data_IF_148975953835
#
_entry.id   IF_148975953835
#
_cell.length_a   1.000
_cell.length_b   1.000
_cell.length_c   1.000
_cell.angle_alpha   90.00
_cell.angle_beta   90.00
_cell.angle_gamma   90.00
#
_symmetry.space_group_name_H-M   'P 1'
#
loop_
_entity.id
_entity.type
_entity.pdbx_description
1 polymer ?
#
# COMPACT_ATOMS: atom_id res chain seq x y z
N UNK A 1 -13.34 -8.75 -2.99
CA UNK A 1 -12.34 -8.42 -3.80
C UNK A 1 -11.38 -8.56 -2.87
N UNK A 2 -10.10 -9.36 -2.93
CA UNK A 2 -8.45 -8.83 -1.68
C UNK A 2 -7.76 -8.31 -2.33
N UNK A 3 -7.32 -6.85 -1.64
CA UNK A 3 -5.82 -6.57 -2.02
C UNK A 3 -4.81 -6.80 -0.87
N UNK A 4 -3.74 -6.78 -1.76
CA UNK A 4 -2.58 -7.20 -0.84
C UNK A 4 -1.63 -5.40 -0.82
N UNK A 5 -2.16 -4.83 0.13
CA UNK A 5 -1.15 -3.69 0.09
C UNK A 5 0.48 -3.65 0.80
N UNK A 6 1.80 -3.54 0.23
CA UNK A 6 2.82 -3.35 0.55
C UNK A 6 3.77 -1.89 0.79
N UNK A 7 4.46 -1.72 1.34
CA UNK A 7 5.15 -0.37 1.18
C UNK A 7 6.95 -0.33 1.95
N UNK A 8 7.46 -0.11 1.46
CA UNK A 8 9.13 -0.01 2.08
C UNK A 8 9.79 -1.23 2.22
N UNK A 9 9.80 -2.44 1.36
CA UNK A 9 10.35 -3.25 1.36
C UNK A 9 12.36 -3.46 1.39
N UNK A 10 12.55 -1.79 0.86
CA UNK A 10 14.21 -1.91 0.83
C UNK A 10 15.23 -2.32 0.01
N UNK A 11 14.89 -3.41 -0.89
CA UNK A 11 15.56 -4.15 -1.33
C UNK A 11 15.58 -5.92 -0.78
N UNK A 12 14.31 -5.82 0.17
CA UNK A 12 14.34 -6.96 0.56
C UNK A 12 13.41 -7.84 -0.11
N UNK A 13 13.87 -8.94 -0.50
CA UNK A 13 12.75 -9.71 -2.08
C UNK A 13 12.30 -10.46 -1.02
N UNK A 14 13.14 -11.01 -0.09
CA UNK A 14 12.91 -12.21 0.31
C UNK A 14 11.67 -12.14 1.11
N UNK A 15 11.93 -10.73 1.94
CA UNK A 15 10.68 -10.64 3.14
C UNK A 15 9.09 -10.18 1.57
N UNK A 16 9.11 -9.93 0.76
CA UNK A 16 8.48 -10.03 -0.22
C UNK A 16 7.81 -10.87 -0.60
N UNK A 17 8.39 -11.38 -1.09
CA UNK A 17 8.19 -13.01 -1.65
C UNK A 17 7.55 -13.71 -0.78
N UNK A 18 8.05 -13.21 0.17
CA UNK A 18 7.49 -14.89 1.95
C UNK A 18 5.66 -13.80 1.60
N UNK A 19 5.54 -12.61 1.91
CA UNK A 19 4.35 -11.89 1.54
C UNK A 19 3.84 -12.45 0.73
N UNK A 20 4.02 -12.53 -0.41
CA UNK A 20 3.16 -12.93 -1.87
C UNK A 20 2.68 -14.28 -2.04
N UNK A 21 3.49 -14.80 -1.35
CA UNK A 21 3.35 -16.54 -1.14
C UNK A 21 2.62 -16.66 -0.23
N UNK A 22 2.01 -16.09 0.55
CA UNK A 22 1.06 -16.32 1.81
C UNK A 22 -0.47 -15.82 1.30
N UNK A 23 -0.38 -15.05 -0.02
CA UNK A 23 -1.34 -14.25 -0.25
C UNK A 23 -1.73 -14.36 -2.20
N UNK A 24 -1.07 -15.40 -2.54
CA UNK A 24 -1.49 -15.98 -3.93
C UNK A 24 -3.15 -15.87 -4.45
N UNK A 25 -3.67 -15.85 -3.66
CA UNK A 25 -4.99 -15.30 -3.43
C UNK A 25 -5.70 -14.39 -3.31
N UNK A 26 -4.72 -13.05 -3.71
CA UNK A 26 -5.06 -11.85 -3.71
C UNK A 26 -5.35 -11.36 -5.16
N UNK A 27 -6.69 -10.67 -5.73
CA UNK A 27 -6.53 -10.26 -6.64
C UNK A 27 -5.80 -8.73 -7.38
N UNK A 28 -5.46 -7.72 -6.58
CA UNK A 28 -4.30 -7.71 -6.72
C UNK A 28 -3.56 -6.59 -6.08
N UNK A 29 -1.95 -6.65 -6.33
CA UNK A 29 -0.86 -6.24 -5.26
C UNK A 29 -1.09 -4.69 -5.39
N UNK A 30 -0.83 -3.98 -4.59
CA UNK A 30 -0.66 -2.65 -4.63
C UNK A 30 0.93 -2.22 -3.27
N UNK A 31 1.90 -1.54 -4.26
CA UNK A 31 3.06 -1.15 -3.40
C UNK A 31 3.52 0.18 -3.68
N UNK A 32 3.58 0.95 -2.34
CA UNK A 32 3.53 1.82 -2.20
C UNK A 32 4.98 2.79 -2.55
N UNK A 33 6.21 2.29 -2.66
CA UNK A 33 6.89 2.97 -3.01
C UNK A 33 8.35 2.07 -2.49
N UNK A 34 9.85 2.65 -2.47
CA UNK A 34 10.73 2.23 -1.44
C UNK A 34 11.07 1.22 -1.63
N UNK A 35 10.45 0.37 -2.99
CA UNK A 35 10.88 -1.48 -3.03
C UNK A 35 11.04 -1.71 -4.78
N UNK A 36 11.59 -0.63 -6.14
CA UNK A 36 11.13 -0.84 -7.16
C UNK A 36 11.58 -2.35 -8.15
N UNK A 37 12.81 -2.56 -7.56
CA UNK A 37 13.66 -3.77 -7.92
C UNK A 37 12.80 -5.14 -7.35
N UNK A 38 12.75 -5.08 -6.74
CA UNK A 38 12.19 -6.77 -5.87
C UNK A 38 10.41 -6.37 -5.88
N UNK A 39 9.48 -5.63 -6.13
CA UNK A 39 8.48 -5.77 -6.96
C UNK A 39 8.47 -5.89 -8.31
N UNK A 40 9.08 -5.44 -8.76
CA UNK A 40 9.19 -5.97 -10.54
C UNK A 40 9.70 -6.95 -10.91
N UNK A 41 10.70 -7.63 -9.95
CA UNK A 41 11.36 -9.32 -10.14
C UNK A 41 9.95 -10.04 -9.31
N UNK A 42 9.10 -9.78 -8.15
CA UNK A 42 8.06 -10.03 -7.38
C UNK A 42 6.64 -10.23 -9.09
N UNK A 43 6.60 -9.26 -9.52
CA UNK A 43 5.20 -8.68 -10.59
C UNK A 43 6.11 -10.35 -12.06
N UNK A 44 7.72 -10.33 -12.35
CA UNK A 44 7.94 -10.89 -13.29
C UNK A 44 7.36 -12.83 -12.95
N UNK A 45 7.96 -12.93 -12.02
CA UNK A 45 7.32 -14.15 -10.95
C UNK A 45 5.77 -14.95 -10.96
N UNK A 46 5.15 -13.54 -10.89
CA UNK A 46 3.69 -13.77 -9.90
C UNK A 46 2.57 -12.74 -11.76
N UNK A 47 2.35 -13.03 -12.89
CA UNK A 47 2.52 -12.66 -13.55
C UNK A 47 0.89 -12.32 -13.61
N UNK A 48 0.20 -13.73 -13.22
CA UNK A 48 -1.21 -13.49 -12.76
C UNK A 48 -2.07 -12.53 -11.83
N UNK A 49 -1.10 -12.26 -10.74
CA UNK A 49 -1.80 -11.14 -10.16
C UNK A 49 -0.90 -10.41 -10.19
N UNK A 50 -2.35 -8.86 -10.81
CA UNK A 50 -1.93 -7.75 -11.53
C UNK A 50 -1.34 -6.47 -10.20
N UNK A 51 -0.41 -5.78 -10.52
CA UNK A 51 0.44 -5.22 -9.54
C UNK A 51 0.35 -3.50 -9.84
N UNK A 52 -0.61 -3.11 -8.67
CA UNK A 52 -0.18 -1.62 -8.97
C UNK A 52 1.54 -1.14 -8.20
N UNK A 53 2.08 -0.04 -8.95
CA UNK A 53 3.36 0.50 -7.77
C UNK A 53 3.08 2.04 -8.25
N UNK A 54 3.15 2.88 -6.98
CA UNK A 54 4.02 4.29 -6.94
C UNK A 54 5.57 4.46 -6.33
N UNK A 55 6.07 5.25 -6.88
CA UNK A 55 7.34 5.96 -6.91
C UNK A 55 7.41 6.08 -5.30
N UNK A 56 8.65 5.90 -4.64
CA UNK A 56 8.70 6.11 -3.40
C UNK A 56 9.95 7.11 -3.51
N UNK A 57 10.32 7.78 -2.64
CA UNK A 57 11.69 8.49 -2.38
C UNK A 57 12.88 8.21 -2.61
N UNK A 58 13.29 6.45 -2.25
CA UNK A 58 14.51 6.13 -2.51
C UNK A 58 14.43 5.53 -3.68
N UNK A 59 13.30 5.08 -4.56
CA UNK A 59 13.11 4.96 -6.09
C UNK A 59 14.15 5.97 -7.03
N UNK A 60 14.22 4.64 -8.48
CA UNK A 60 15.22 5.75 -9.22
C UNK A 60 14.38 5.46 -10.24
N UNK A 61 13.41 4.57 -10.40
CA UNK A 61 12.92 4.05 -11.82
C UNK A 61 11.49 4.95 -12.49
N UNK A 62 11.19 5.50 -13.38
CA UNK A 62 9.92 6.03 -14.08
C UNK A 62 8.83 5.27 -13.62
N UNK A 63 8.22 5.57 -12.20
CA UNK A 63 6.80 5.53 -11.78
C UNK A 63 6.35 6.28 -11.31
N UNK A 64 5.08 6.77 -11.91
CA UNK A 64 4.08 7.53 -10.90
C UNK A 64 4.44 7.87 -9.79
N UNK A 65 4.36 9.02 -9.16
CA UNK A 65 4.09 9.50 -7.80
C UNK A 65 2.71 9.14 -7.09
N UNK A 66 1.80 9.38 -7.96
CA UNK A 66 0.80 8.73 -7.12
C UNK A 66 -0.24 8.46 -8.67
N UNK A 67 -1.11 7.45 -8.53
CA UNK A 67 -2.55 6.66 -8.87
C UNK A 67 -3.68 7.08 -8.43
N UNK A 68 -4.69 6.61 -8.87
CA UNK A 68 -6.25 6.35 -8.46
C UNK A 68 -6.01 5.50 -9.45
N UNK A 69 -7.02 4.03 -8.36
CA UNK A 69 -7.21 2.63 -8.72
C UNK A 69 -8.55 2.42 -8.73
N UNK A 70 -9.12 2.11 -9.49
CA UNK A 70 -10.89 1.59 -9.10
C UNK A 70 -10.59 -0.05 -9.05
N UNK A 71 -11.26 -0.27 -8.02
CA UNK A 71 -11.56 -1.69 -7.61
C UNK A 71 -12.81 -2.14 -6.92
N UNK A 72 -13.23 -2.92 -7.10
CA UNK A 72 -14.92 -3.64 -6.64
C UNK A 72 -15.82 -1.70 -6.94
N UNK A 73 -15.60 -1.23 -7.58
CA UNK A 73 -16.57 0.38 -7.32
C UNK A 73 -16.33 1.07 -6.73
N UNK A 74 -15.53 1.17 -5.80
CA UNK A 74 -13.86 2.09 -5.12
C UNK A 74 -13.11 2.93 -5.96
N UNK A 75 -12.77 4.05 -5.34
CA UNK A 75 -11.90 4.68 -6.21
C UNK A 75 -10.40 4.95 -4.98
N UNK A 76 -8.85 3.99 -4.76
CA UNK A 76 -8.80 4.25 -4.28
C UNK A 76 -7.34 5.11 -4.51
N UNK A 77 -6.86 6.17 -3.67
CA UNK A 77 -5.39 6.84 -4.03
C UNK A 77 -4.14 6.40 -3.25
N UNK A 78 -3.45 6.00 -4.48
CA UNK A 78 -2.50 5.59 -3.70
C UNK A 78 -0.68 6.50 -4.27
N UNK A 79 -0.36 6.62 -3.27
CA UNK A 79 1.31 7.49 -3.27
C UNK A 79 1.79 6.96 -2.11
N UNK A 80 3.28 7.27 -2.18
CA UNK A 80 4.22 6.69 -1.26
C UNK A 80 3.92 7.90 -0.02
N UNK A 81 3.51 9.18 0.24
CA UNK A 81 3.53 10.14 1.28
C UNK A 81 4.20 11.27 1.49
N UNK A 82 5.78 10.72 0.94
CA UNK A 82 6.56 11.80 0.97
C UNK A 82 6.37 13.02 0.44
N UNK A 83 5.10 13.24 -0.65
CA UNK A 83 4.70 14.42 -1.39
C UNK A 83 3.84 15.39 -0.41
N UNK A 84 3.01 14.84 0.55
CA UNK A 84 1.93 14.75 1.48
C UNK A 84 2.11 15.15 2.69
N UNK A 85 3.69 15.45 2.85
CA UNK A 85 4.43 15.99 4.20
C UNK A 85 3.45 14.84 5.80
N UNK A 86 3.15 13.45 5.13
CA UNK A 86 2.83 12.79 6.11
C UNK A 86 3.39 12.22 7.23
N UNK A 87 4.62 12.91 7.70
CA UNK A 87 4.98 12.75 9.27
C UNK A 87 4.60 14.00 9.87
N UNK A 88 3.72 14.93 9.24
CA UNK A 88 3.31 16.24 10.36
C UNK A 88 1.43 15.78 10.44
N UNK A 89 1.10 15.39 9.47
CA UNK A 89 -0.49 14.85 9.64
C UNK A 89 -0.94 14.41 8.58
N UNK A 90 -2.17 13.93 8.35
CA UNK A 90 -2.59 13.62 7.08
C UNK A 90 -3.69 14.21 6.37
N UNK A 91 -3.77 15.68 6.65
CA UNK A 91 -4.59 16.35 5.96
C UNK A 91 -5.01 16.84 4.58
N UNK A 92 -3.04 17.01 3.99
CA UNK A 92 -2.61 16.65 2.74
C UNK A 92 -3.08 15.68 2.08
N UNK A 93 -2.82 14.59 2.11
CA UNK A 93 -3.72 13.16 1.61
C UNK A 93 -4.97 12.85 1.72
N UNK A 94 -5.55 13.51 2.10
CA UNK A 94 -6.86 13.17 2.64
C UNK A 94 -7.48 14.67 1.45
N UNK A 95 -7.11 15.42 1.79
CA UNK A 95 -7.65 16.75 0.95
C UNK A 95 -7.41 16.20 -1.04
N UNK A 96 -6.34 15.65 -0.83
CA UNK A 96 -5.64 15.18 -2.29
C UNK A 96 -6.49 13.76 -2.86
N UNK A 97 -6.94 13.01 -2.16
CA UNK A 97 -7.86 11.72 -1.97
C UNK A 97 -9.73 12.29 -2.48
N UNK A 98 -9.53 13.51 -1.56
CA UNK A 98 -11.29 13.72 -1.97
C UNK A 98 -11.04 14.91 -3.19
N UNK A 99 -9.86 15.16 -3.97
CA UNK A 99 -10.05 16.05 -4.75
C UNK A 99 -10.26 15.01 -5.86
N UNK A 100 -9.83 14.04 -6.07
CA UNK A 100 -10.00 12.61 -7.19
C UNK A 100 -11.30 11.89 -7.00
N UNK A 101 -12.27 12.51 -5.45
CA UNK A 101 -13.47 11.91 -5.40
C UNK A 101 -12.80 10.00 -5.03
N UNK A 102 -11.72 9.64 -4.25
CA UNK A 102 -11.47 8.26 -3.74
C UNK A 102 -12.56 8.39 -2.59
N UNK A 103 -12.12 6.76 -2.12
CA UNK A 103 -13.29 6.49 -1.16
C UNK A 103 -12.11 5.91 0.13
N UNK A 104 -10.82 5.76 -0.33
CA UNK A 104 -9.82 4.92 0.37
C UNK A 104 -8.65 5.89 -0.11
N UNK A 105 -7.39 6.05 1.05
CA UNK A 105 -6.05 6.47 0.58
C UNK A 105 -5.08 5.44 1.13
N UNK A 106 -4.59 5.11 0.43
CA UNK A 106 -3.09 4.25 0.71
C UNK A 106 -1.71 4.92 0.48
N UNK A 107 -0.61 5.14 1.79
CA UNK A 107 0.56 5.57 1.63
C UNK A 107 1.54 5.02 2.85
N UNK A 108 2.92 4.94 2.63
CA UNK A 108 3.80 4.52 3.12
C UNK A 108 4.51 5.23 3.50
N UNK A 109 5.90 5.38 3.49
CA UNK A 109 7.31 6.31 4.01
C UNK A 109 7.04 6.32 5.26
N UNK A 110 6.55 6.78 6.24
CA UNK A 110 6.22 6.89 7.94
C UNK A 110 6.89 5.04 8.44
N UNK A 111 6.95 4.20 7.87
CA UNK A 111 7.24 2.49 8.08
C UNK A 111 6.45 2.45 10.03
N UNK A 112 5.05 3.41 9.81
CA UNK A 112 4.33 3.24 10.73
C UNK A 112 2.94 2.53 10.49
N UNK A 113 2.45 1.50 10.71
CA UNK A 113 1.24 0.85 10.38
C UNK A 113 0.45 1.56 10.76
N UNK A 114 -0.47 1.98 10.03
CA UNK A 114 -2.29 2.78 10.49
C UNK A 114 -3.55 2.94 10.06
N UNK A 115 -4.27 2.33 10.36
CA UNK A 115 -5.46 2.43 9.91
C UNK A 115 -6.66 3.28 10.43
N UNK A 116 -7.43 4.18 10.10
CA UNK A 116 -8.21 5.19 10.43
C UNK A 116 -9.47 6.12 9.02
N UNK A 117 -9.82 6.54 9.73
CA UNK A 117 -11.53 6.94 8.94
C UNK A 117 -11.09 8.57 9.21
N UNK A 118 -11.13 9.63 7.63
CA UNK A 118 -10.79 10.84 8.14
C UNK A 118 -11.77 11.53 6.90
N UNK A 119 -12.66 12.05 7.58
CA UNK A 119 -13.70 13.42 6.31
C UNK A 119 -14.25 12.10 5.53
N UNK A 120 -14.87 10.66 5.94
CA UNK A 120 -15.48 9.63 5.40
C UNK A 120 -14.47 8.68 4.47
N UNK A 121 -12.94 8.94 4.22
CA UNK A 121 -11.88 8.66 3.69
C UNK A 121 -10.93 7.72 4.31
N UNK A 122 -11.27 6.38 4.40
CA UNK A 122 -10.57 5.37 4.77
C UNK A 122 -9.22 5.27 4.19
N UNK A 123 -8.15 5.26 5.46
CA UNK A 123 -6.86 5.37 5.34
C UNK A 123 -6.20 4.26 5.97
N UNK A 124 -4.92 3.37 4.51
CA UNK A 124 -4.34 2.65 5.39
C UNK A 124 -2.45 2.94 5.59
N UNK A 125 -1.61 3.14 5.80
CA UNK A 125 -0.29 2.85 6.06
C UNK A 125 0.49 1.23 6.33
N UNK A 126 0.58 0.54 5.50
CA UNK A 126 0.48 -0.81 5.74
C UNK A 126 1.72 -1.27 7.06
N UNK A 127 2.53 -0.36 7.10
CA UNK A 127 4.17 -0.05 7.73
C UNK A 127 5.07 -0.55 6.71
N UNK A 128 6.06 -0.90 7.15
CA UNK A 128 7.33 -1.73 6.07
C UNK A 128 7.19 -3.27 6.92
N UNK A 129 7.26 -4.19 6.04
CA UNK A 129 8.00 -5.38 6.10
C UNK A 129 9.51 -5.63 6.46
N UNK A 130 10.54 -4.75 6.20
CA UNK A 130 11.50 -4.94 6.20
C UNK A 130 12.43 -4.24 7.69
N UNK A 131 11.90 -2.52 7.46
CA UNK A 131 12.35 -1.39 8.27
C UNK A 131 11.32 -1.19 8.98
N UNK A 132 10.29 -1.56 9.99
CA UNK A 132 9.52 -1.03 10.77
C UNK A 132 10.11 0.12 12.20
N UNK A 133 9.36 0.79 11.93
CA UNK A 133 9.87 2.49 13.06
C UNK A 133 9.01 1.95 14.30
N UNK A 134 9.75 2.89 15.22
CA UNK A 134 9.10 2.74 16.84
C UNK A 134 8.91 1.31 17.68
N UNK A 135 9.74 0.40 17.26
CA UNK A 135 9.57 -0.67 17.82
C UNK A 135 8.87 -2.24 17.48
N UNK A 136 7.86 -1.13 16.12
CA UNK A 136 6.59 -2.13 15.78
C UNK A 136 7.28 -3.31 15.03
N UNK A 137 6.31 -3.98 15.06
CA UNK A 137 6.65 -5.62 14.15
C UNK A 137 6.81 -5.44 12.95
N UNK A 138 7.34 -5.80 12.05
CA UNK A 138 6.88 -6.20 10.48
C UNK A 138 5.71 -6.25 9.98
N UNK A 139 4.92 -5.40 9.12
CA UNK A 139 3.32 -5.54 8.40
C UNK A 139 3.70 -5.14 7.17
N UNK A 140 2.38 -5.91 6.77
CA UNK A 140 1.76 -5.44 5.44
C UNK A 140 0.56 -5.06 5.75
N UNK A 141 -0.40 -4.85 4.90
CA UNK A 141 -1.86 -4.39 4.51
C UNK A 141 -3.00 -5.57 3.61
N UNK A 142 -3.96 -5.79 3.99
CA UNK A 142 -4.84 -6.54 3.34
C UNK A 142 -6.06 -5.47 3.57
N UNK A 143 -6.89 -5.53 2.11
CA UNK A 143 -8.23 -5.10 2.08
C UNK A 143 -8.60 -5.97 1.54
N UNK A 144 -10.22 -5.91 1.94
CA UNK A 144 -11.07 -6.88 1.93
C UNK A 144 -12.28 -5.71 1.22
N UNK A 145 -12.60 -5.90 -0.50
CA UNK A 145 -13.96 -5.07 -0.57
C UNK A 145 -15.23 -6.01 -0.94
N UNK A 146 -16.45 -5.33 -0.81
CA UNK A 146 -17.40 -6.23 -1.57
C UNK A 146 -17.98 -5.23 -2.30
N UNK A 147 -18.74 -5.60 -3.09
CA UNK A 147 -20.00 -4.77 -4.07
C UNK A 147 -21.15 -4.10 -2.99
N UNK A 148 -21.17 -4.67 -2.30
CA UNK A 148 -22.49 -4.04 -1.20
C UNK A 148 -22.25 -3.43 -0.09
N UNK A 149 -20.89 -3.08 0.11
CA UNK A 149 -20.16 -1.47 0.59
C UNK A 149 -19.07 -1.85 1.42
N UNK A 150 -18.58 -3.16 1.54
CA UNK A 150 -17.86 -3.31 2.89
C UNK A 150 -16.38 -2.87 2.21
N UNK A 151 -15.68 -2.20 3.26
CA UNK A 151 -14.81 -2.11 3.22
C UNK A 151 -13.79 -2.25 4.51
N UNK A 152 -12.79 -3.44 4.45
CA UNK A 152 -12.35 -3.99 5.79
C UNK A 152 -10.85 -4.02 5.81
N UNK A 153 -10.18 -3.84 6.32
CA UNK A 153 -8.45 -3.30 6.57
C UNK A 153 -7.61 -3.44 7.64
N UNK A 154 -7.33 -4.74 7.01
CA UNK A 154 -6.62 -5.29 8.05
C UNK A 154 -4.91 -5.27 8.01
N UNK A 155 -4.36 -4.95 9.28
CA UNK A 155 -2.68 -5.01 9.28
C UNK A 155 -2.72 -6.03 9.68
N UNK A 156 -1.28 -6.93 9.01
CA UNK A 156 -0.63 -8.26 9.65
C UNK A 156 0.51 -8.07 9.80
N UNK A 157 1.22 -8.88 10.83
CA UNK A 157 2.43 -9.05 10.97
C UNK A 157 2.88 -10.12 10.26
N UNK A 158 4.16 -10.38 9.73
CA UNK A 158 4.77 -10.78 8.54
C UNK A 158 5.14 -12.04 9.04
N UNK A 159 5.57 -12.19 11.23
CA UNK A 159 5.67 -13.23 11.59
C UNK A 159 4.94 -14.24 11.89
N UNK A 160 3.09 -13.97 11.64
CA UNK A 160 2.71 -14.87 11.55
C UNK A 160 2.04 -15.56 10.47
#
# INVERSE_FOLDING_TARGET
>A
MKILVVSDTHRNYSVLDKIVEKNLDSDLIIHLGDGENEARDIQSEHPNIPMVYVRGNCDYGYHPDQQVVTACGYKIFCCHGHNYDVHSGLQELVAAAKAEDCKIALYGHTHLHRTECIDDVYIMNPGSPDSPRNHNEPTYGVINLTSDGLIEMNIISVAK
#
